data_IF_528222816145
#
_entry.id   IF_528222816145
#
_cell.length_a   1.000
_cell.length_b   1.000
_cell.length_c   1.000
_cell.angle_alpha   90.00
_cell.angle_beta   90.00
_cell.angle_gamma   90.00
#
_symmetry.space_group_name_H-M   'P 1'
#
loop_
_entity.id
_entity.type
_entity.pdbx_description
1 polymer ?
#
# COMPACT_ATOMS: atom_id res chain seq x y z
N UNK A 1 11.73 -3.56 19.12
CA UNK A 1 11.56 -3.55 17.53
C UNK A 1 10.02 -3.01 16.78
N UNK A 2 10.20 -2.15 16.16
CA UNK A 2 8.83 -1.21 16.04
C UNK A 2 8.25 -2.21 15.05
N UNK A 3 6.63 -1.97 15.01
CA UNK A 3 5.96 -2.58 14.44
C UNK A 3 6.06 -1.77 12.67
N UNK A 4 5.75 -1.92 11.40
CA UNK A 4 6.03 -1.60 10.23
C UNK A 4 5.80 -0.33 10.22
N UNK A 5 4.58 0.48 10.39
CA UNK A 5 3.57 1.78 10.57
C UNK A 5 5.09 2.32 11.38
N UNK A 6 4.80 2.34 12.27
CA UNK A 6 5.69 3.05 13.54
C UNK A 6 7.47 2.86 12.66
N UNK A 7 7.61 2.03 12.65
CA UNK A 7 9.20 1.84 11.97
C UNK A 7 9.76 2.52 10.87
N UNK A 8 8.74 2.62 10.21
CA UNK A 8 8.52 3.59 8.90
C UNK A 8 8.44 5.07 9.24
N UNK A 9 7.70 5.40 10.41
CA UNK A 9 7.52 6.52 10.43
C UNK A 9 8.62 7.31 11.71
N UNK A 10 9.32 6.37 12.38
CA UNK A 10 10.64 6.62 12.89
C UNK A 10 11.92 6.46 11.80
N UNK A 11 11.89 6.12 11.13
CA UNK A 11 13.16 6.64 10.12
C UNK A 11 12.76 7.81 9.38
N UNK A 12 11.56 8.15 8.73
CA UNK A 12 11.19 9.65 8.36
C UNK A 12 9.98 10.09 8.84
N UNK A 13 9.76 11.53 9.60
CA UNK A 13 9.48 11.56 10.86
C UNK A 13 8.05 12.75 9.61
N UNK A 14 8.37 12.65 7.86
CA UNK A 14 7.86 13.33 7.09
C UNK A 14 6.75 12.28 6.50
N UNK A 15 7.26 11.09 5.83
CA UNK A 15 6.87 10.01 5.77
C UNK A 15 5.08 9.45 6.41
N UNK A 16 3.95 9.97 5.46
CA UNK A 16 2.54 9.39 5.46
C UNK A 16 2.55 8.32 4.66
N UNK A 17 2.41 7.21 5.64
CA UNK A 17 1.73 5.83 4.92
C UNK A 17 0.47 5.15 5.46
N UNK A 18 0.04 4.00 4.80
CA UNK A 18 -1.08 3.69 4.91
C UNK A 18 -0.97 2.40 4.36
N UNK A 19 -1.42 0.97 5.31
CA UNK A 19 -1.31 -0.27 5.16
C UNK A 19 -2.14 -1.00 3.87
N UNK A 20 -2.03 -1.87 3.81
CA UNK A 20 -2.54 -2.57 2.25
C UNK A 20 -4.02 -2.68 2.92
N UNK A 21 -5.03 -2.26 1.91
CA UNK A 21 -6.26 -2.38 2.89
C UNK A 21 -7.05 -3.79 1.87
N UNK A 22 -7.26 -4.53 2.66
CA UNK A 22 -7.93 -6.49 2.04
C UNK A 22 -9.63 -5.72 1.72
N UNK A 23 -9.96 -6.49 1.45
CA UNK A 23 -11.52 -6.23 1.33
C UNK A 23 -12.40 -6.93 2.58
N UNK A 24 -13.74 -6.63 2.88
CA UNK A 24 -14.52 -7.29 3.49
C UNK A 24 -15.75 -7.35 3.02
N UNK A 25 -16.29 -8.86 2.61
CA UNK A 25 -17.26 -8.86 1.93
C UNK A 25 -18.65 -7.96 2.15
N UNK A 26 -19.35 -6.78 2.00
CA UNK A 26 -20.61 -6.13 2.53
C UNK A 26 -21.93 -7.32 2.55
N UNK A 27 -22.07 -8.58 1.91
CA UNK A 27 -22.84 -9.31 2.42
C UNK A 27 -23.09 -10.13 3.02
N UNK A 28 -21.72 -10.50 3.63
CA UNK A 28 -21.33 -11.85 4.67
C UNK A 28 -20.33 -11.25 5.42
N UNK A 29 -20.25 -10.62 5.37
CA UNK A 29 -18.96 -10.05 6.53
C UNK A 29 -17.19 -10.70 6.40
N UNK A 30 -17.19 -11.42 5.10
CA UNK A 30 -15.90 -12.45 5.12
C UNK A 30 -15.07 -11.55 4.80
N UNK A 31 -13.41 -11.68 5.33
CA UNK A 31 -12.39 -10.96 4.94
C UNK A 31 -11.86 -11.88 4.03
N UNK A 32 -11.63 -11.22 3.20
CA UNK A 32 -11.00 -11.57 1.52
C UNK A 32 -9.37 -10.67 1.61
N UNK A 33 -8.79 -11.35 2.28
CA UNK A 33 -7.54 -11.44 2.11
C UNK A 33 -6.12 -11.57 1.02
N UNK A 34 -5.25 -11.04 1.03
CA UNK A 34 -4.19 -11.61 -0.32
C UNK A 34 -4.57 -10.77 -1.09
N UNK A 35 -4.92 -9.48 -1.30
CA UNK A 35 -4.46 -8.33 -2.02
C UNK A 35 -3.37 -7.55 -2.56
N UNK A 36 -2.41 -8.58 -3.27
CA UNK A 36 -1.20 -8.23 -3.74
C UNK A 36 -1.49 -6.28 -4.24
N UNK A 37 -1.55 -5.40 -3.09
CA UNK A 37 -1.87 -3.97 -3.07
C UNK A 37 -1.35 -3.31 -4.37
N UNK A 38 -1.75 -2.55 -5.13
CA UNK A 38 -1.89 -1.74 -5.88
C UNK A 38 -1.36 -0.54 -5.51
N UNK A 39 -1.22 1.02 -6.06
CA UNK A 39 -0.31 2.04 -6.15
C UNK A 39 -1.93 3.18 -6.24
N UNK A 40 -2.48 4.07 -5.35
CA UNK A 40 -3.46 4.85 -5.30
C UNK A 40 -3.09 5.93 -6.42
N UNK A 41 -3.84 5.70 -7.63
CA UNK A 41 -3.80 7.00 -8.87
C UNK A 41 -5.07 7.46 -8.71
N UNK A 42 -5.36 8.63 -9.69
CA UNK A 42 -6.47 9.45 -9.40
C UNK A 42 -6.93 9.64 -11.42
N UNK A 43 -7.96 9.77 -11.62
CA UNK A 43 -8.16 10.04 -13.17
C UNK A 43 -7.92 11.52 -13.15
N UNK A 44 -8.06 12.03 -14.25
CA UNK A 44 -8.52 13.28 -14.62
C UNK A 44 -10.22 14.37 -14.23
N UNK A 45 -10.99 13.38 -13.28
CA UNK A 45 -11.93 13.61 -12.77
C UNK A 45 -11.67 13.09 -11.46
N UNK A 46 -10.57 13.49 -11.06
CA UNK A 46 -9.98 12.98 -9.77
C UNK A 46 -11.03 12.23 -8.65
N UNK A 47 -11.83 10.87 -9.64
CA UNK A 47 -11.53 10.11 -9.12
C UNK A 47 -10.86 8.77 -8.65
N UNK A 48 -10.38 8.84 -7.54
CA UNK A 48 -9.71 7.41 -6.67
C UNK A 48 -9.68 6.39 -7.46
N UNK A 49 -8.54 5.37 -7.83
CA UNK A 49 -8.13 4.22 -8.12
C UNK A 49 -7.50 3.23 -8.25
N UNK A 50 -7.43 2.07 -7.66
CA UNK A 50 -6.43 1.23 -7.65
C UNK A 50 -5.40 0.99 -8.84
N UNK A 51 -4.32 1.23 -9.35
CA UNK A 51 -3.06 1.21 -10.25
C UNK A 51 -2.31 0.23 -9.97
N UNK A 52 -1.66 -0.07 -11.26
CA UNK A 52 -0.26 -1.74 -10.98
C UNK A 52 0.57 -0.65 -10.60
N UNK A 53 1.38 -1.68 -9.84
CA UNK A 53 2.67 -1.24 -9.33
C UNK A 53 3.82 -0.83 -10.11
N UNK A 54 4.82 -0.23 -10.74
CA UNK A 54 5.57 0.40 -11.80
C UNK A 54 6.55 -1.25 -11.15
N UNK A 55 7.35 -1.53 -12.36
CA UNK A 55 8.14 -3.04 -12.26
C UNK A 55 9.49 -2.76 -11.67
N UNK A 56 9.82 -1.41 -11.58
CA UNK A 56 10.98 -0.96 -10.77
C UNK A 56 10.66 -1.13 -8.88
N UNK A 57 9.73 -0.96 -8.62
CA UNK A 57 8.67 -1.30 -7.58
C UNK A 57 8.94 -2.33 -6.83
N UNK A 58 8.33 -3.24 -8.00
CA UNK A 58 8.19 -4.57 -7.97
C UNK A 58 9.41 -5.51 -7.84
N UNK A 59 10.71 -5.29 -8.26
CA UNK A 59 11.93 -5.61 -8.43
C UNK A 59 12.56 -4.79 -7.15
N UNK A 60 12.56 -4.34 -6.67
CA UNK A 60 13.08 -3.13 -5.47
C UNK A 60 12.68 -3.98 -4.29
N UNK A 61 11.70 -4.18 -3.62
CA UNK A 61 10.72 -4.68 -3.07
C UNK A 61 11.33 -6.54 -2.72
N UNK A 62 12.01 -6.82 -1.49
CA UNK A 62 12.56 -8.04 -1.21
C UNK A 62 11.04 -8.95 -0.34
N UNK A 63 10.63 -7.77 0.64
CA UNK A 63 9.23 -8.40 1.20
C UNK A 63 8.41 -7.46 1.31
N UNK A 64 7.56 -8.37 0.16
CA UNK A 64 6.51 -7.15 -0.34
C UNK A 64 5.16 -7.13 0.90
N UNK A 65 5.38 -7.76 2.14
CA UNK A 65 4.50 -7.74 3.12
C UNK A 65 4.59 -6.64 4.25
N UNK A 66 5.97 -6.27 3.97
CA UNK A 66 6.68 -5.08 5.24
C UNK A 66 7.16 -4.14 4.21
N UNK A 67 8.05 -4.33 2.99
CA UNK A 67 8.57 -3.29 2.48
C UNK A 67 7.24 -2.49 2.20
N UNK A 68 7.63 -0.83 2.43
CA UNK A 68 6.45 0.03 2.00
C UNK A 68 7.00 0.35 0.47
N UNK A 69 5.83 0.48 -0.23
CA UNK A 69 6.43 1.64 -1.67
C UNK A 69 6.58 2.48 -1.38
N UNK A 70 7.60 2.88 -2.46
CA UNK A 70 8.12 4.54 -2.66
C UNK A 70 7.31 5.09 -3.37
N UNK A 71 6.92 6.15 -2.95
CA UNK A 71 6.21 7.49 -4.27
C UNK A 71 7.34 7.94 -5.08
N UNK A 72 7.19 8.17 -6.47
CA UNK A 72 8.26 8.93 -7.12
C UNK A 72 8.44 10.38 -7.48
N UNK A 73 7.66 11.16 -5.62
CA UNK A 73 7.97 12.12 -5.60
C UNK A 73 8.80 12.64 -4.43
#
# INVERSE_FOLDING_TARGET
>A
MAEPLLARIQEERTAVVCPIIDAISDTNMAYLGGSHGGIGTFWWSLHYSMGPMPKSEIERRTHPETDYIRSLI
#
